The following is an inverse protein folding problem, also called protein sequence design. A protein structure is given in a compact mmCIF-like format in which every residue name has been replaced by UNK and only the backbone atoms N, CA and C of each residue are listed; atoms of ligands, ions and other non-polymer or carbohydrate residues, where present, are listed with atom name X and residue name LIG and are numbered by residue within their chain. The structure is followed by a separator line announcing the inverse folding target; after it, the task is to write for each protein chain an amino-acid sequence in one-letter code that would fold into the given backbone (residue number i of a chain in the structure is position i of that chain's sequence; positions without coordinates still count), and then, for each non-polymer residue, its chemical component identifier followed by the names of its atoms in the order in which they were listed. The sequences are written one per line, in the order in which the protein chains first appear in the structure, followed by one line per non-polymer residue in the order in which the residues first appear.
data_IF_728219356412
#
_entry.id   IF_728219356412
#
_cell.length_a   1.000
_cell.length_b   1.000
_cell.length_c   1.000
_cell.angle_alpha   90.00
_cell.angle_beta   90.00
_cell.angle_gamma   90.00
#
_symmetry.space_group_name_H-M   'P 1'
#
loop_
_entity.id
_entity.type
_entity.pdbx_description
1 polymer ?
#
# COMPACT_ATOMS: atom_id res chain seq x y z
N UNK A 1 -49.11 48.85 -46.30
CA UNK A 1 -48.87 48.89 -44.83
C UNK A 1 -48.51 47.74 -44.26
N UNK A 2 -47.59 48.30 -43.03
CA UNK A 2 -46.68 47.81 -42.06
C UNK A 2 -47.33 46.70 -41.28
N UNK A 3 -46.86 45.34 -40.86
CA UNK A 3 -46.53 44.60 -39.68
C UNK A 3 -46.29 43.14 -40.02
N UNK A 4 -44.37 42.73 -39.54
CA UNK A 4 -44.07 42.81 -38.12
C UNK A 4 -45.15 41.98 -37.36
N UNK A 5 -44.59 40.47 -37.69
CA UNK A 5 -44.64 39.71 -36.54
C UNK A 5 -43.62 39.26 -36.43
N UNK A 6 -42.78 38.73 -35.16
CA UNK A 6 -42.47 38.50 -33.98
C UNK A 6 -41.53 37.38 -34.29
N UNK A 7 -40.28 36.95 -34.66
CA UNK A 7 -39.88 37.00 -33.53
C UNK A 7 -39.50 36.05 -32.65
N UNK A 8 -39.10 35.18 -32.05
CA UNK A 8 -39.23 33.84 -31.05
C UNK A 8 -39.66 32.35 -31.71
N UNK A 9 -38.43 31.98 -32.66
CA UNK A 9 -38.75 30.52 -32.55
C UNK A 9 -37.31 29.86 -32.51
N UNK A 10 -36.74 30.32 -30.82
CA UNK A 10 -35.95 29.41 -30.18
C UNK A 10 -34.36 28.55 -30.77
N UNK A 11 -33.49 29.78 -30.61
CA UNK A 11 -32.06 28.82 -31.12
C UNK A 11 -32.08 27.80 -29.72
N UNK A 12 -32.05 26.96 -29.75
CA UNK A 12 -31.84 25.92 -28.73
C UNK A 12 -31.02 24.68 -29.89
N UNK A 13 -29.79 24.93 -30.45
CA UNK A 13 -28.78 23.74 -30.74
C UNK A 13 -27.43 24.28 -30.42
N UNK A 14 -26.70 24.60 -29.11
CA UNK A 14 -26.44 24.75 -28.72
C UNK A 14 -25.82 24.36 -26.98
N UNK A 15 -25.58 22.78 -27.30
CA UNK A 15 -25.11 22.36 -25.68
C UNK A 15 -25.25 20.60 -26.37
N UNK A 16 -24.24 20.02 -27.07
CA UNK A 16 -23.94 19.17 -27.39
C UNK A 16 -22.10 18.89 -26.79
N UNK A 17 -22.77 18.62 -25.66
CA UNK A 17 -21.74 17.46 -24.37
C UNK A 17 -20.15 17.99 -24.41
N UNK A 18 -19.72 18.99 -23.80
CA UNK A 18 -18.62 19.22 -23.50
C UNK A 18 -18.25 18.33 -21.89
N UNK A 19 -18.45 16.69 -22.32
CA UNK A 19 -17.21 16.01 -21.20
C UNK A 19 -16.38 15.16 -21.98
N UNK A 20 -14.89 16.19 -22.62
CA UNK A 20 -13.70 15.27 -22.52
C UNK A 20 -14.10 14.37 -21.13
N UNK A 21 -13.76 13.26 -21.06
CA UNK A 21 -13.43 12.50 -19.78
C UNK A 21 -11.86 13.23 -19.69
N UNK A 22 -12.27 13.54 -18.15
CA UNK A 22 -10.77 13.77 -17.18
C UNK A 22 -10.87 12.61 -16.60
N UNK A 23 -10.39 11.47 -17.26
CA UNK A 23 -9.92 10.47 -16.54
C UNK A 23 -8.78 10.47 -15.71
N UNK A 24 -9.44 10.69 -14.50
CA UNK A 24 -8.32 10.95 -13.51
C UNK A 24 -6.90 9.70 -13.38
N UNK A 25 -6.30 10.83 -14.43
CA UNK A 25 -4.22 10.38 -14.13
C UNK A 25 -4.12 11.04 -12.60
N UNK A 26 -4.85 10.36 -11.38
CA UNK A 26 -4.23 10.26 -10.25
C UNK A 26 -2.69 9.75 -10.44
N UNK A 27 -1.83 10.42 -11.12
CA UNK A 27 -0.42 10.40 -10.89
C UNK A 27 0.03 10.35 -9.87
N UNK A 28 0.14 8.79 -9.01
CA UNK A 28 0.49 8.49 -7.58
C UNK A 28 1.70 9.30 -7.28
N UNK A 29 1.29 10.61 -6.55
CA UNK A 29 2.64 11.25 -6.25
C UNK A 29 4.08 10.89 -5.99
N UNK A 30 5.22 10.95 -6.81
CA UNK A 30 6.09 10.13 -6.52
C UNK A 30 6.41 10.08 -4.36
N UNK A 31 6.94 9.56 -4.36
CA UNK A 31 6.74 9.18 -2.53
C UNK A 31 8.03 9.98 -2.20
N UNK A 32 7.99 11.05 -1.73
CA UNK A 32 9.06 12.43 -1.02
C UNK A 32 10.02 10.99 -0.14
N UNK A 33 9.86 10.11 0.35
CA UNK A 33 10.75 9.54 1.40
C UNK A 33 11.36 8.38 0.96
N UNK A 34 10.70 7.83 -0.15
CA UNK A 34 11.67 6.59 -0.51
C UNK A 34 11.79 7.05 -1.97
N UNK A 35 13.08 6.08 -2.64
CA UNK A 35 13.27 6.20 -4.11
C UNK A 35 12.64 5.31 -4.47
N UNK A 36 11.72 5.40 -5.86
CA UNK A 36 10.42 4.75 -6.39
C UNK A 36 11.16 4.61 -7.58
N UNK A 37 10.10 3.85 -8.12
CA UNK A 37 10.48 3.45 -9.77
C UNK A 37 9.93 4.44 -10.44
N UNK A 38 9.49 4.62 -11.78
CA UNK A 38 9.28 5.47 -12.48
C UNK A 38 7.34 5.72 -12.44
N UNK A 39 7.20 4.69 -11.80
CA UNK A 39 5.48 4.40 -11.52
C UNK A 39 4.93 5.05 -9.74
N UNK A 40 5.94 5.53 -9.04
CA UNK A 40 6.42 5.78 -7.84
C UNK A 40 6.04 4.70 -6.64
N UNK A 41 6.79 3.52 -7.05
CA UNK A 41 6.46 2.19 -6.04
C UNK A 41 8.16 1.54 -6.02
N UNK A 42 8.00 1.22 -4.68
CA UNK A 42 9.59 0.88 -4.36
C UNK A 42 8.99 -0.54 -4.89
N UNK A 43 10.50 -0.80 -5.02
CA UNK A 43 10.96 -2.33 -6.23
C UNK A 43 11.27 -3.28 -5.01
N UNK A 44 10.15 -4.05 -5.19
CA UNK A 44 10.01 -5.63 -4.35
C UNK A 44 11.38 -6.46 -4.53
N UNK A 45 11.67 -7.05 -3.37
CA UNK A 45 12.61 -7.93 -3.72
C UNK A 45 12.40 -9.55 -2.79
N UNK A 46 12.81 -10.63 -3.86
CA UNK A 46 12.88 -11.90 -3.25
C UNK A 46 13.31 -12.53 -1.75
N UNK A 47 13.89 -13.52 -1.50
CA UNK A 47 14.55 -14.36 -0.28
C UNK A 47 16.46 -13.88 -0.63
N UNK A 48 16.19 -14.30 -1.95
CA UNK A 48 17.54 -13.96 -2.78
C UNK A 48 18.30 -12.61 -3.15
N UNK A 49 17.22 -11.81 -3.17
CA UNK A 49 17.73 -10.24 -3.80
C UNK A 49 17.20 -10.02 -4.78
N UNK A 50 16.76 -10.96 -5.04
CA UNK A 50 16.04 -10.53 -6.41
C UNK A 50 14.65 -9.63 -6.77
N UNK A 51 14.93 -8.80 -7.85
CA UNK A 51 13.91 -7.94 -8.50
C UNK A 51 12.38 -8.97 -8.30
N UNK A 52 11.29 -8.92 -7.75
CA UNK A 52 9.94 -9.43 -8.00
C UNK A 52 9.41 -8.29 -9.17
N UNK A 53 9.04 -9.45 -10.36
CA UNK A 53 8.11 -8.64 -11.34
C UNK A 53 6.87 -8.04 -10.71
N UNK A 54 6.38 -6.92 -11.43
CA UNK A 54 4.87 -7.08 -10.86
C UNK A 54 3.73 -8.18 -11.43
N UNK A 55 2.94 -8.52 -10.55
CA UNK A 55 1.75 -9.64 -10.87
C UNK A 55 2.64 -11.11 -10.65
N UNK A 56 3.78 -10.98 -9.94
CA UNK A 56 4.30 -11.85 -9.68
C UNK A 56 3.54 -13.08 -8.27
N UNK A 57 3.69 -14.39 -8.31
CA UNK A 57 3.26 -14.97 -6.93
C UNK A 57 4.49 -15.20 -5.94
N UNK A 58 5.71 -14.80 -6.37
CA UNK A 58 7.11 -14.84 -5.33
C UNK A 58 7.19 -14.06 -4.09
N UNK A 59 6.88 -14.83 -2.85
CA UNK A 59 7.05 -13.95 -1.41
C UNK A 59 8.12 -13.37 -1.55
N UNK A 60 7.97 -11.77 -1.36
CA UNK A 60 8.41 -10.92 -1.27
C UNK A 60 9.63 -10.59 0.31
N UNK A 61 10.61 -10.55 0.30
CA UNK A 61 11.44 -10.37 1.55
C UNK A 61 11.52 -8.77 2.16
N UNK A 62 11.05 -8.34 3.53
CA UNK A 62 10.76 -7.20 3.98
C UNK A 62 12.16 -6.56 3.97
N UNK A 63 13.18 -7.79 4.70
CA UNK A 63 14.89 -7.99 4.76
C UNK A 63 15.27 -7.36 3.75
N UNK A 64 15.28 -7.89 2.43
CA UNK A 64 15.69 -7.67 1.59
C UNK A 64 15.37 -6.38 0.48
N UNK A 65 14.43 -5.88 0.91
CA UNK A 65 13.23 -4.78 0.03
C UNK A 65 14.04 -3.54 0.98
N UNK A 66 13.37 -3.31 2.15
CA UNK A 66 13.41 -2.16 3.16
C UNK A 66 15.06 -2.00 3.90
N UNK A 67 15.45 -3.71 3.84
CA UNK A 67 16.52 -3.52 4.63
C UNK A 67 18.31 -2.75 3.83
N UNK A 68 17.81 -2.46 2.52
CA UNK A 68 19.10 -1.77 1.73
C UNK A 68 19.35 -0.42 2.05
N UNK A 69 17.87 -0.07 2.57
CA UNK A 69 18.08 1.49 3.31
C UNK A 69 18.15 1.60 4.56
N UNK A 70 17.57 0.90 5.27
CA UNK A 70 16.66 0.86 6.66
C UNK A 70 17.53 0.12 7.52
N UNK A 71 17.79 0.02 8.96
CA UNK A 71 17.81 -1.22 9.38
C UNK A 71 16.86 -2.02 10.38
N UNK A 72 16.81 -3.17 9.55
CA UNK A 72 15.30 -4.20 10.01
C UNK A 72 15.68 -4.60 10.94
N UNK A 73 16.87 -4.79 11.85
CA UNK A 73 16.67 -4.84 13.41
C UNK A 73 16.53 -3.97 14.03
N UNK A 74 16.44 -2.90 13.56
CA UNK A 74 16.04 -1.64 14.85
C UNK A 74 14.32 -1.74 13.99
N UNK A 75 14.28 -1.74 12.93
CA UNK A 75 12.57 -1.85 12.21
C UNK A 75 11.57 -2.89 13.70
N UNK A 76 12.67 -3.84 13.55
CA UNK A 76 11.74 -5.42 14.44
C UNK A 76 11.90 -4.76 16.01
N UNK A 77 12.91 -3.87 16.42
CA UNK A 77 12.37 -3.55 17.65
C UNK A 77 11.16 -2.31 17.70
N UNK A 78 10.37 -2.24 16.90
CA UNK A 78 9.28 -1.61 17.27
C UNK A 78 7.84 -1.81 17.71
N UNK A 79 7.04 -1.40 18.40
CA UNK A 79 5.81 -2.37 19.56
C UNK A 79 5.24 -3.00 18.88
N UNK A 80 5.03 -2.70 17.23
CA UNK A 80 4.23 -3.98 17.09
C UNK A 80 4.79 -5.11 16.70
N UNK A 81 6.19 -5.40 16.32
CA UNK A 81 6.86 -6.22 16.24
C UNK A 81 7.45 -6.95 17.20
N UNK A 82 7.21 -6.07 18.88
CA UNK A 82 7.57 -6.83 20.33
C UNK A 82 6.36 -6.94 20.91
N UNK A 83 5.19 -6.98 20.37
CA UNK A 83 4.20 -6.61 20.66
C UNK A 83 3.57 -8.37 21.57
N UNK A 84 3.64 -8.75 22.54
CA UNK A 84 3.58 -10.01 23.25
C UNK A 84 4.79 -11.48 22.81
N UNK A 85 5.94 -10.67 22.76
CA UNK A 85 7.19 -11.40 22.98
C UNK A 85 7.54 -11.59 24.53
N UNK A 86 6.90 -10.89 25.20
CA UNK A 86 7.31 -10.84 26.64
C UNK A 86 7.75 -9.52 27.14
N UNK A 87 8.19 -9.60 28.60
CA UNK A 87 8.48 -8.26 29.24
C UNK A 87 10.03 -7.56 29.16
N UNK A 88 11.04 -8.35 28.54
CA UNK A 88 12.19 -8.11 28.16
C UNK A 88 12.82 -9.33 27.19
N UNK A 89 13.92 -8.37 26.79
CA UNK A 89 14.38 -9.51 25.86
C UNK A 89 15.42 -10.90 26.59
N UNK A 90 14.82 -10.88 28.46
CA UNK A 90 15.37 -12.23 28.81
C UNK A 90 13.98 -13.04 29.29
N UNK A 91 13.49 -12.14 29.07
CA UNK A 91 11.84 -13.00 29.60
C UNK A 91 11.00 -12.87 28.54
N UNK A 92 11.44 -13.81 27.40
CA UNK A 92 10.71 -14.29 26.28
C UNK A 92 9.49 -15.23 26.46
N UNK A 93 8.72 -15.12 25.98
CA UNK A 93 7.34 -15.59 26.17
C UNK A 93 6.43 -16.20 24.77
N UNK A 94 7.50 -17.01 24.31
CA UNK A 94 7.12 -17.77 22.78
C UNK A 94 7.04 -19.06 22.50
N UNK A 95 6.20 -20.05 22.57
CA UNK A 95 6.29 -21.40 23.22
C UNK A 95 5.26 -21.95 22.07
N UNK A 96 5.48 -22.89 21.21
CA UNK A 96 5.01 -23.99 20.93
C UNK A 96 3.70 -24.59 21.19
N UNK A 97 4.12 -24.57 22.53
CA UNK A 97 2.80 -25.07 23.66
C UNK A 97 2.09 -24.03 24.16
N UNK A 98 1.99 -22.95 23.79
CA UNK A 98 1.55 -22.17 24.98
C UNK A 98 -0.29 -21.82 24.53
N UNK A 99 -0.32 -22.24 23.38
CA UNK A 99 -1.81 -22.45 23.38
C UNK A 99 -2.20 -23.76 22.33
N UNK A 100 -2.24 -25.33 23.67
CA UNK A 100 -2.77 -26.58 22.52
C UNK A 100 -4.13 -26.16 21.87
N UNK A 101 -5.00 -25.57 22.28
CA UNK A 101 -6.16 -25.61 21.56
C UNK A 101 -5.84 -24.78 20.11
N UNK A 102 -4.83 -23.77 20.01
CA UNK A 102 -4.74 -23.16 19.14
C UNK A 102 -3.38 -22.89 18.58
N UNK A 103 -2.48 -24.12 18.11
CA UNK A 103 -0.73 -23.67 18.11
C UNK A 103 -0.35 -22.59 17.17
N UNK A 104 -0.99 -22.35 16.41
CA UNK A 104 -0.36 -20.99 15.99
C UNK A 104 -0.40 -19.68 16.70
N UNK A 105 -1.03 -19.78 17.59
CA UNK A 105 -0.88 -18.81 18.72
C UNK A 105 0.24 -19.17 19.91
N UNK A 106 1.73 -18.76 19.53
CA UNK A 106 2.83 -18.70 20.29
C UNK A 106 3.16 -17.80 21.04
N UNK A 107 2.38 -17.02 21.38
CA UNK A 107 2.11 -16.32 22.68
C UNK A 107 1.07 -14.97 22.69
N UNK A 108 1.14 -14.28 23.45
CA UNK A 108 0.12 -13.24 24.34
C UNK A 108 -0.54 -12.36 23.27
N UNK A 109 0.60 -11.99 22.42
CA UNK A 109 0.18 -11.00 21.01
C UNK A 109 0.41 -11.35 19.66
N UNK A 110 1.17 -10.19 19.23
CA UNK A 110 1.53 -10.45 17.66
C UNK A 110 2.77 -10.61 17.52
N UNK A 111 3.44 -10.90 18.20
CA UNK A 111 4.87 -11.54 18.14
C UNK A 111 4.92 -12.95 17.54
N UNK A 112 5.64 -13.36 16.66
CA UNK A 112 5.76 -14.18 15.58
C UNK A 112 4.54 -14.76 14.80
N UNK A 113 3.60 -14.03 14.77
CA UNK A 113 2.14 -13.85 13.75
C UNK A 113 2.83 -13.15 12.49
N UNK A 114 2.62 -13.24 11.45
CA UNK A 114 3.48 -12.76 10.31
C UNK A 114 4.35 -13.31 9.48
#
# INVERSE_FOLDING_TARGET
MKKQQKTLLTALSVCAFAFAAAAGADLAKASTYHKTDSAGAVPLKDRTGNLIPVGSTTPYSPEKTCGTCHDTSLITQGYHFQQGKGFSNSDIRVSDTYNTAKPWLLSDGMYGKW
#
